data_IF_945830131056
#
_entry.id   IF_945830131056
#
_cell.length_a   1.000
_cell.length_b   1.000
_cell.length_c   1.000
_cell.angle_alpha   90.00
_cell.angle_beta   90.00
_cell.angle_gamma   90.00
#
_symmetry.space_group_name_H-M   'P 1'
#
loop_
_entity.id
_entity.type
_entity.pdbx_description
1 polymer ?
#
# COMPACT_ATOMS: atom_id res chain seq x y z
N UNK A 1 18.84 -6.04 -3.44
CA UNK A 1 17.72 -4.77 -3.72
C UNK A 1 18.12 -3.59 -4.12
N UNK A 2 17.93 -2.91 -5.20
CA UNK A 2 18.37 -1.23 -5.48
C UNK A 2 17.64 -0.69 -5.32
N UNK A 3 16.16 -0.63 -4.87
CA UNK A 3 15.66 0.52 -4.18
C UNK A 3 14.97 -0.40 -2.99
N UNK A 4 14.32 0.40 -1.62
CA UNK A 4 13.37 0.37 -0.95
C UNK A 4 12.27 0.98 -0.79
N UNK A 5 11.08 1.36 -1.18
CA UNK A 5 9.78 1.95 -1.47
C UNK A 5 9.07 1.73 0.10
N UNK A 6 8.90 2.85 0.13
CA UNK A 6 8.06 3.66 1.01
C UNK A 6 6.70 3.74 0.26
N UNK A 7 5.61 2.69 0.71
CA UNK A 7 3.77 2.64 0.42
C UNK A 7 3.35 3.50 1.55
N UNK A 8 3.05 5.00 0.90
CA UNK A 8 2.64 5.70 2.57
C UNK A 8 0.94 5.86 1.86
N UNK A 9 0.36 6.24 3.10
CA UNK A 9 -1.39 6.87 2.73
C UNK A 9 -1.31 8.02 2.97
N UNK A 10 -1.77 9.47 2.27
CA UNK A 10 -1.92 10.35 2.48
C UNK A 10 -3.30 10.81 3.01
N UNK A 11 -3.17 11.08 4.43
CA UNK A 11 -4.21 11.17 5.21
C UNK A 11 -5.24 12.22 4.51
N UNK A 12 -5.06 13.26 3.92
CA UNK A 12 -5.93 14.34 3.33
C UNK A 12 -6.09 14.33 1.79
N UNK A 13 -5.71 12.90 1.58
CA UNK A 13 -6.22 12.30 -0.03
C UNK A 13 -7.41 12.76 -0.46
N UNK A 14 -8.54 13.63 -0.13
CA UNK A 14 -9.68 14.11 -0.03
C UNK A 14 -9.23 15.33 -0.72
N UNK A 15 -7.93 16.47 -0.27
CA UNK A 15 -7.61 17.69 -0.93
C UNK A 15 -7.72 17.35 -2.90
N UNK A 16 -7.87 15.87 -2.72
CA UNK A 16 -7.48 16.05 -4.46
C UNK A 16 -8.73 14.93 -5.10
N UNK A 17 -9.62 14.99 -4.39
CA UNK A 17 -10.81 14.63 -4.79
C UNK A 17 -11.51 15.36 -6.16
N UNK A 18 -11.46 16.85 -5.70
CA UNK A 18 -12.01 17.77 -6.93
C UNK A 18 -11.45 17.15 -8.39
N UNK A 19 -10.16 16.71 -8.75
CA UNK A 19 -9.39 16.03 -9.41
C UNK A 19 -9.50 14.88 -9.88
N UNK A 20 -9.57 14.07 -8.79
CA UNK A 20 -9.66 12.45 -9.03
C UNK A 20 -10.95 12.08 -9.68
N UNK A 21 -12.00 12.76 -8.88
CA UNK A 21 -13.48 12.23 -8.63
C UNK A 21 -14.38 13.56 -9.30
N UNK A 22 -14.35 13.93 -10.48
CA UNK A 22 -15.21 15.70 -10.39
C UNK A 22 -16.27 15.02 -10.49
N UNK A 23 -17.28 14.23 -10.28
CA UNK A 23 -18.71 13.89 -10.62
C UNK A 23 -19.52 14.58 -9.85
N UNK A 24 -19.02 14.45 -8.52
CA UNK A 24 -19.69 15.71 -7.58
C UNK A 24 -18.84 15.95 -6.22
N UNK A 25 -18.69 17.02 -5.46
CA UNK A 25 -18.00 17.25 -4.09
C UNK A 25 -18.27 16.00 -3.24
N UNK A 26 -17.41 15.04 -3.19
CA UNK A 26 -16.75 14.47 -2.46
C UNK A 26 -16.21 14.80 -1.42
N UNK A 27 -15.07 15.95 -1.26
CA UNK A 27 -14.46 16.05 -0.13
C UNK A 27 -15.01 15.99 1.29
N UNK A 28 -16.16 16.98 1.67
CA UNK A 28 -16.48 17.38 2.11
C UNK A 28 -17.37 16.24 3.65
N UNK A 29 -17.06 14.73 2.63
CA UNK A 29 -17.74 13.49 3.36
C UNK A 29 -16.45 13.20 4.32
N UNK A 30 -15.44 13.49 3.81
CA UNK A 30 -14.29 12.86 4.77
C UNK A 30 -13.61 13.99 5.31
N UNK A 31 -13.49 14.90 5.12
CA UNK A 31 -12.69 16.25 5.53
C UNK A 31 -13.52 16.32 7.71
N UNK A 32 -14.79 16.34 7.21
CA UNK A 32 -15.59 15.90 8.80
C UNK A 32 -15.87 14.89 9.46
N UNK A 33 -14.70 13.23 8.70
CA UNK A 33 -14.82 12.40 9.48
C UNK A 33 -13.42 11.82 9.36
N UNK A 34 -12.98 11.78 10.31
CA UNK A 34 -11.14 11.43 10.43
C UNK A 34 -11.74 9.43 10.45
N UNK A 35 -12.20 8.87 11.00
CA UNK A 35 -12.17 7.37 11.18
C UNK A 35 -12.61 6.85 9.57
N UNK A 36 -14.04 7.52 8.78
CA UNK A 36 -14.28 7.56 7.39
C UNK A 36 -12.61 7.37 6.40
N UNK A 37 -12.23 8.91 6.67
CA UNK A 37 -10.88 9.29 5.79
C UNK A 37 -9.50 8.16 6.40
N UNK A 38 -9.33 7.67 7.40
CA UNK A 38 -8.22 6.65 7.76
C UNK A 38 -8.74 5.76 7.40
N UNK A 39 -10.06 4.89 7.30
CA UNK A 39 -10.44 3.59 7.00
C UNK A 39 -10.02 3.37 5.41
N UNK A 40 -11.04 4.65 4.68
CA UNK A 40 -10.82 4.56 3.50
C UNK A 40 -9.39 4.67 2.67
N UNK A 41 -8.61 5.45 3.33
CA UNK A 41 -7.32 6.09 2.52
C UNK A 41 -6.80 4.69 2.83
N UNK A 42 -6.32 3.72 4.11
CA UNK A 42 -6.43 2.48 4.53
C UNK A 42 -6.46 1.33 3.12
N UNK A 43 -7.25 1.53 2.93
CA UNK A 43 -7.52 0.11 2.14
C UNK A 43 -7.49 0.76 0.18
N UNK A 44 -7.44 2.19 0.07
CA UNK A 44 -7.41 2.48 -1.36
C UNK A 44 -5.32 2.34 -1.23
N UNK A 45 -4.82 2.52 -0.38
CA UNK A 45 -3.24 2.97 0.07
C UNK A 45 -2.56 1.32 -0.59
N UNK A 46 -3.74 0.55 0.46
CA UNK A 46 -2.87 -1.13 0.73
C UNK A 46 -3.68 -1.35 -1.48
N UNK A 47 -4.12 -1.05 -2.09
CA UNK A 47 -4.62 -2.01 -2.74
C UNK A 47 -3.86 -0.82 -4.21
N UNK A 48 -3.34 0.08 -3.81
CA UNK A 48 -2.45 0.92 -4.54
C UNK A 48 -1.17 0.25 -4.94
N UNK A 49 -0.66 -0.08 -3.34
CA UNK A 49 0.50 -0.60 -3.11
C UNK A 49 0.55 -1.83 -3.94
N UNK A 50 -0.63 -2.67 -4.09
CA UNK A 50 -0.49 -4.02 -4.32
C UNK A 50 -0.20 -4.03 -6.32
N UNK A 51 -1.09 -2.65 -6.67
CA UNK A 51 -0.69 -2.35 -8.14
C UNK A 51 0.17 -2.28 -8.13
N UNK A 52 1.35 -1.48 -7.71
CA UNK A 52 2.25 -1.10 -7.83
C UNK A 52 3.59 -3.13 -7.73
N UNK A 53 2.90 -3.56 -6.64
CA UNK A 53 3.80 -4.39 -6.58
C UNK A 53 3.24 -5.22 -8.18
N UNK A 54 2.36 -5.44 -8.53
CA UNK A 54 2.20 -6.16 -9.78
C UNK A 54 2.96 -5.53 -10.62
N UNK A 55 2.68 -4.11 -11.39
CA UNK A 55 3.17 -3.51 -12.74
C UNK A 55 5.08 -3.80 -12.23
N UNK A 56 5.49 -3.74 -11.04
CA UNK A 56 6.91 -3.59 -10.93
C UNK A 56 7.58 -5.18 -11.33
N UNK A 57 6.59 -6.25 -11.00
CA UNK A 57 6.93 -7.67 -11.74
C UNK A 57 6.63 -7.61 -13.19
N UNK A 58 5.36 -6.78 -13.22
CA UNK A 58 4.99 -6.81 -15.02
C UNK A 58 6.63 -6.53 -15.82
N UNK A 59 7.21 -5.57 -15.15
CA UNK A 59 8.67 -5.33 -16.01
C UNK A 59 9.78 -5.84 -15.35
N UNK A 60 9.79 -6.94 -14.72
CA UNK A 60 10.47 -7.37 -15.00
C UNK A 60 11.49 -7.50 -12.79
N UNK A 61 10.72 -7.19 -12.58
CA UNK A 61 11.31 -6.20 -10.91
C UNK A 61 10.41 -7.43 -9.69
N UNK A 62 11.88 -8.50 -9.34
CA UNK A 62 11.25 -8.86 -7.83
C UNK A 62 10.90 -8.05 -6.66
N UNK A 63 9.56 -8.68 -6.11
CA UNK A 63 9.23 -7.59 -4.96
C UNK A 63 9.13 -8.19 -3.70
N UNK A 64 9.88 -7.56 -2.48
CA UNK A 64 9.56 -7.82 -1.69
C UNK A 64 8.72 -7.01 -0.46
N UNK A 65 7.44 -7.06 -0.21
CA UNK A 65 6.90 -6.63 0.87
C UNK A 65 6.83 -6.87 1.76
N UNK A 66 6.82 -6.15 2.83
CA UNK A 66 7.11 -6.14 4.13
C UNK A 66 6.25 -5.14 4.98
N UNK A 67 5.98 -5.79 6.09
CA UNK A 67 5.16 -5.04 7.16
C UNK A 67 5.71 -5.04 8.92
N UNK A 68 6.90 -5.59 8.88
CA UNK A 68 8.00 -5.89 9.90
C UNK A 68 8.76 -4.85 10.03
N UNK A 69 8.28 -3.35 10.34
CA UNK A 69 9.17 -2.45 10.78
C UNK A 69 8.57 -2.11 12.24
N UNK A 70 9.33 -0.16 12.24
CA UNK A 70 8.69 0.26 13.54
C UNK A 70 8.28 1.27 12.47
N UNK A 71 7.12 1.79 12.10
CA UNK A 71 6.08 2.77 11.60
C UNK A 71 6.18 4.14 12.51
N UNK A 72 6.51 4.50 13.81
CA UNK A 72 6.93 5.65 14.67
C UNK A 72 8.20 6.49 13.79
N UNK A 73 9.13 5.16 13.84
CA UNK A 73 10.63 5.73 13.70
C UNK A 73 10.65 6.23 11.89
N UNK A 74 9.77 5.16 10.90
CA UNK A 74 9.78 5.39 9.93
C UNK A 74 9.35 6.69 9.60
N UNK A 75 8.04 6.79 10.02
CA UNK A 75 7.25 8.10 9.89
C UNK A 75 7.97 9.08 10.49
N UNK A 76 8.40 9.50 11.44
CA UNK A 76 9.27 10.15 12.00
C UNK A 76 10.87 10.55 11.53
N UNK A 77 11.25 10.01 10.65
CA UNK A 77 12.25 9.95 9.36
C UNK A 77 11.84 10.54 8.14
N UNK A 78 10.98 10.06 7.88
CA UNK A 78 10.64 10.44 6.64
C UNK A 78 9.27 11.10 6.17
N UNK A 79 8.53 11.23 6.88
CA UNK A 79 7.04 12.45 7.29
C UNK A 79 6.77 13.03 8.43
N UNK A 80 7.85 13.79 8.66
CA UNK A 80 7.87 14.53 9.67
C UNK A 80 6.34 15.53 10.44
N UNK A 81 5.57 16.01 9.02
CA UNK A 81 4.37 16.57 8.86
C UNK A 81 3.69 16.19 9.12
N UNK A 82 3.34 14.42 9.69
CA UNK A 82 2.47 13.58 9.45
C UNK A 82 1.54 13.54 8.20
N UNK A 83 1.72 14.21 7.65
CA UNK A 83 0.47 13.98 6.65
C UNK A 83 0.71 12.52 5.82
N UNK A 84 1.48 12.36 5.79
CA UNK A 84 1.55 10.92 5.25
C UNK A 84 2.52 10.21 6.04
N UNK A 85 1.39 9.03 6.43
CA UNK A 85 1.95 7.61 7.02
C UNK A 85 2.16 6.20 6.37
N UNK A 86 3.15 5.52 6.53
CA UNK A 86 3.72 4.60 5.92
C UNK A 86 3.12 3.28 6.42
N UNK A 87 2.22 2.95 5.30
CA UNK A 87 1.26 1.79 5.05
C UNK A 87 2.06 0.38 5.33
N UNK A 88 3.23 0.22 3.91
CA UNK A 88 4.05 -1.01 4.29
C UNK A 88 5.15 -0.30 3.51
N UNK A 89 6.24 -1.65 3.23
CA UNK A 89 7.71 -1.36 2.55
C UNK A 89 7.80 -2.48 1.46
N UNK A 90 8.03 -2.02 0.20
CA UNK A 90 8.72 -3.02 -0.55
C UNK A 90 10.03 -2.57 -1.08
N UNK A 91 10.38 -3.97 -0.87
CA UNK A 91 11.82 -3.79 -1.69
C UNK A 91 11.89 -4.56 -3.13
N UNK A 92 12.41 -3.76 -3.90
CA UNK A 92 12.42 -3.51 -5.17
C UNK A 92 13.60 -4.19 -6.59
N UNK A 93 13.74 -4.96 -7.19
CA UNK A 93 14.80 -4.83 -8.10
C UNK A 93 15.27 -7.03 -8.66
N UNK A 94 16.51 -6.86 -8.93
CA UNK A 94 16.51 -8.21 -9.18
C UNK A 94 17.15 -9.54 -8.08
N UNK A 95 16.51 -9.88 -7.54
CA UNK A 95 16.45 -11.59 -6.56
C UNK A 95 17.76 -12.27 -7.36
N UNK A 96 18.54 -12.96 -6.38
CA UNK A 96 19.23 -14.17 -7.14
C UNK A 96 18.70 -15.13 -7.21
N UNK A 97 18.16 -16.22 -8.31
CA UNK A 97 17.54 -16.89 -8.98
C UNK A 97 17.97 -18.50 -7.54
N UNK A 98 19.48 -18.56 -7.10
CA UNK A 98 19.52 -19.45 -6.79
C UNK A 98 19.33 -19.38 -5.45
N UNK A 99 19.18 -18.10 -4.63
CA UNK A 99 18.95 -17.64 -3.49
C UNK A 99 17.20 -18.27 -2.87
N UNK A 100 16.52 -18.03 -4.37
CA UNK A 100 14.93 -17.94 -4.11
C UNK A 100 14.23 -19.69 -3.60
N UNK A 101 13.74 -19.28 -2.91
CA UNK A 101 12.95 -20.41 -2.28
C UNK A 101 11.65 -20.96 -3.32
N UNK A 102 10.87 -22.11 -3.29
CA UNK A 102 9.90 -22.50 -4.40
C UNK A 102 8.34 -21.80 -3.27
N UNK A 103 7.37 -21.23 -4.33
CA UNK A 103 6.82 -20.72 -4.05
C UNK A 103 5.81 -21.58 -2.46
N UNK A 104 5.71 -21.18 -1.65
CA UNK A 104 5.31 -22.01 -0.37
C UNK A 104 3.95 -22.17 -0.52
N UNK A 105 3.48 -23.22 0.57
CA UNK A 105 1.58 -23.53 -0.17
C UNK A 105 0.74 -22.31 -0.23
N UNK A 106 -0.38 -22.83 -0.60
CA UNK A 106 -1.35 -21.78 -0.73
C UNK A 106 -2.46 -22.59 -0.19
N UNK A 107 -4.06 -22.04 0.49
CA UNK A 107 -4.81 -22.16 0.79
C UNK A 107 -5.82 -22.96 -0.12
N UNK A 108 -6.07 -24.22 -0.26
CA UNK A 108 -7.49 -24.41 -1.16
C UNK A 108 -8.50 -23.88 -0.79
N UNK A 109 -9.10 -23.77 -2.44
CA UNK A 109 -10.71 -22.65 -2.55
C UNK A 109 -11.48 -22.75 -1.32
N UNK A 110 -11.78 -24.42 -0.91
CA UNK A 110 -12.32 -24.70 0.22
C UNK A 110 -12.13 -24.09 1.88
N UNK A 111 -10.84 -23.86 1.58
CA UNK A 111 -10.00 -23.56 3.05
C UNK A 111 -10.40 -21.90 3.14
N UNK A 112 -10.52 -21.50 1.49
CA UNK A 112 -10.06 -19.85 1.78
C UNK A 112 -11.83 -18.98 1.40
N UNK A 113 -12.56 -19.89 1.13
CA UNK A 113 -13.70 -19.50 0.65
C UNK A 113 -14.99 -20.27 1.07
N UNK A 114 -16.07 -19.67 1.19
CA UNK A 114 -17.39 -20.18 1.68
C UNK A 114 -18.78 -19.17 0.53
N UNK A 115 -19.55 -19.82 0.19
CA UNK A 115 -20.80 -19.62 -0.96
C UNK A 115 -21.78 -19.63 -0.39
N UNK A 116 -22.75 -18.83 -0.09
CA UNK A 116 -24.01 -18.61 0.52
C UNK A 116 -24.77 -18.36 -0.43
#
# INVERSE_FOLDING_TARGET
APATVIIATDTRFYEHLPTMFPAYDARPTFEGNAELASSTAFRNGTLQGAYLILAARAIGLDCGPMSGFDAGKLNAAFFPDGRYQANFLCNLGIGNPAALHPRGPRLSFEEACEIA
#
